data_IF_598967158441
#
_entry.id   IF_598967158441
#
_cell.length_a   1.000
_cell.length_b   1.000
_cell.length_c   1.000
_cell.angle_alpha   90.00
_cell.angle_beta   90.00
_cell.angle_gamma   90.00
#
_symmetry.space_group_name_H-M   'P 1'
#
loop_
_entity.id
_entity.type
_entity.pdbx_description
1 polymer ?
#
# COMPACT_ATOMS: atom_id res chain seq x y z
N UNK A 1 -9.25 -18.90 -54.38
CA UNK A 1 -9.29 -18.91 -52.78
C UNK A 1 -8.51 -17.99 -52.02
N UNK A 2 -7.92 -17.16 -52.25
CA UNK A 2 -6.61 -16.53 -51.62
C UNK A 2 -7.10 -14.69 -50.80
N UNK A 3 -8.18 -14.23 -51.71
CA UNK A 3 -8.66 -13.05 -51.15
C UNK A 3 -9.95 -13.38 -49.93
N UNK A 4 -10.05 -14.38 -49.69
CA UNK A 4 -11.33 -14.70 -48.28
C UNK A 4 -10.53 -14.59 -46.96
N UNK A 5 -9.44 -15.09 -46.89
CA UNK A 5 -8.39 -15.40 -45.96
C UNK A 5 -7.80 -13.87 -45.23
N UNK A 6 -7.60 -13.05 -46.12
CA UNK A 6 -6.95 -11.47 -45.75
C UNK A 6 -8.29 -10.74 -45.10
N UNK A 7 -9.83 -11.18 -45.55
CA UNK A 7 -10.80 -10.11 -44.63
C UNK A 7 -11.30 -11.20 -43.54
N UNK A 8 -10.78 -11.92 -43.26
CA UNK A 8 -10.92 -12.47 -41.74
C UNK A 8 -10.21 -12.23 -40.95
N UNK A 9 -8.71 -11.81 -41.23
CA UNK A 9 -7.63 -11.42 -40.74
C UNK A 9 -7.85 -10.03 -40.33
N UNK A 10 -8.28 -9.49 -41.63
CA UNK A 10 -8.34 -7.69 -41.27
C UNK A 10 -9.85 -7.68 -40.14
N UNK A 11 -10.56 -8.39 -40.08
CA UNK A 11 -11.68 -8.30 -39.54
C UNK A 11 -11.59 -8.82 -37.50
N UNK A 12 -10.84 -9.65 -37.78
CA UNK A 12 -10.44 -10.14 -36.43
C UNK A 12 -9.43 -9.03 -35.60
N UNK A 13 -8.53 -8.35 -36.25
CA UNK A 13 -7.79 -7.50 -36.10
C UNK A 13 -7.93 -6.16 -35.56
N UNK A 14 -9.38 -5.48 -36.18
CA UNK A 14 -10.14 -4.71 -36.10
C UNK A 14 -10.61 -5.11 -35.38
N UNK A 15 -11.45 -6.06 -34.66
CA UNK A 15 -12.40 -6.54 -33.31
C UNK A 15 -11.30 -6.36 -32.70
N UNK A 16 -10.37 -7.10 -32.60
CA UNK A 16 -9.13 -6.94 -31.09
C UNK A 16 -9.11 -5.44 -31.00
N UNK A 17 -8.80 -4.61 -31.78
CA UNK A 17 -8.00 -3.37 -31.81
C UNK A 17 -9.76 -2.66 -31.00
N UNK A 18 -10.39 -2.60 -31.25
CA UNK A 18 -12.05 -1.98 -30.76
C UNK A 18 -11.70 -2.66 -29.38
N UNK A 19 -12.35 -4.06 -29.36
CA UNK A 19 -12.38 -4.11 -27.54
C UNK A 19 -11.20 -3.70 -26.75
N UNK A 20 -10.10 -3.49 -27.12
CA UNK A 20 -8.66 -2.73 -26.62
C UNK A 20 -9.38 -1.18 -26.36
N UNK A 21 -9.60 -0.34 -27.17
CA UNK A 21 -10.21 0.87 -27.28
C UNK A 21 -11.03 0.76 -26.06
N UNK A 22 -11.80 0.45 -26.05
CA UNK A 22 -13.37 0.25 -25.65
C UNK A 22 -13.24 0.10 -24.19
N UNK A 23 -12.24 -0.88 -23.63
CA UNK A 23 -11.91 -1.48 -22.36
C UNK A 23 -10.77 -0.35 -21.93
N UNK A 24 -10.09 0.46 -22.67
CA UNK A 24 -9.26 1.76 -21.97
C UNK A 24 -9.83 2.60 -21.82
N UNK A 25 -11.38 2.69 -22.77
CA UNK A 25 -12.10 4.51 -22.67
C UNK A 25 -12.88 3.72 -20.95
N UNK A 26 -14.04 2.83 -20.92
CA UNK A 26 -14.31 2.33 -19.83
C UNK A 26 -13.47 2.73 -18.55
N UNK A 27 -12.08 1.96 -18.72
CA UNK A 27 -11.49 2.12 -17.52
C UNK A 27 -11.24 3.92 -17.30
N UNK A 28 -10.67 4.71 -18.11
CA UNK A 28 -10.59 6.48 -18.09
C UNK A 28 -12.46 6.45 -17.66
N UNK A 29 -13.16 6.43 -18.21
CA UNK A 29 -14.70 6.69 -17.47
C UNK A 29 -14.53 6.09 -16.16
N UNK A 30 -14.33 5.15 -15.60
CA UNK A 30 -14.59 4.87 -13.97
C UNK A 30 -13.59 6.05 -13.25
N UNK A 31 -11.98 5.96 -13.41
CA UNK A 31 -11.66 7.28 -12.94
C UNK A 31 -11.76 8.67 -12.99
N UNK A 32 -12.50 8.91 -14.11
CA UNK A 32 -12.88 10.04 -14.31
C UNK A 32 -14.57 10.76 -14.02
N UNK A 33 -14.98 9.47 -13.16
CA UNK A 33 -16.35 9.43 -12.49
C UNK A 33 -16.09 9.74 -11.34
N UNK A 34 -14.91 9.00 -10.40
CA UNK A 34 -14.34 9.03 -9.52
C UNK A 34 -13.99 11.09 -8.91
N UNK A 35 -12.97 11.66 -10.03
CA UNK A 35 -12.60 12.54 -9.68
C UNK A 35 -14.29 13.56 -9.76
N UNK A 36 -15.13 13.08 -11.05
CA UNK A 36 -15.97 14.25 -11.12
C UNK A 36 -17.46 13.88 -9.62
N UNK A 37 -17.05 12.70 -8.78
CA UNK A 37 -17.85 12.24 -7.68
C UNK A 37 -19.10 11.86 -8.16
N UNK A 38 -19.46 11.13 -9.33
CA UNK A 38 -20.52 10.32 -9.64
C UNK A 38 -19.45 8.78 -9.71
N UNK A 39 -20.23 8.85 -8.18
CA UNK A 39 -19.70 7.57 -7.32
C UNK A 39 -20.58 6.15 -7.97
N UNK A 40 -21.54 6.76 -8.43
CA UNK A 40 -22.15 5.83 -9.34
C UNK A 40 -21.69 5.19 -10.23
N UNK A 41 -21.41 5.65 -11.56
CA UNK A 41 -20.54 5.41 -12.46
C UNK A 41 -19.36 4.75 -12.11
N UNK A 42 -18.37 5.71 -11.31
CA UNK A 42 -17.34 5.32 -10.95
C UNK A 42 -17.54 3.78 -10.06
N UNK A 43 -18.27 3.45 -9.22
CA UNK A 43 -18.55 2.00 -9.09
C UNK A 43 -18.82 1.14 -9.91
N UNK A 44 -19.59 1.44 -10.88
CA UNK A 44 -19.91 0.21 -12.24
C UNK A 44 -18.59 0.27 -12.63
N UNK A 45 -17.70 0.99 -13.21
CA UNK A 45 -16.59 0.62 -14.12
C UNK A 45 -15.16 -0.07 -13.07
N UNK A 46 -14.94 0.80 -11.54
CA UNK A 46 -14.13 0.04 -10.98
C UNK A 46 -14.19 -1.51 -10.96
N UNK A 47 -15.45 -1.55 -10.15
CA UNK A 47 -16.08 -2.98 -9.57
C UNK A 47 -15.54 -4.07 -11.01
N UNK A 48 -15.89 -4.00 -12.34
CA UNK A 48 -15.39 -4.67 -13.35
C UNK A 48 -13.80 -4.56 -12.83
N UNK A 49 -13.05 -3.68 -13.09
CA UNK A 49 -11.42 -3.66 -13.22
C UNK A 49 -10.89 -4.19 -12.18
N UNK A 50 -11.35 -4.04 -10.83
CA UNK A 50 -10.99 -4.46 -9.67
C UNK A 50 -11.30 -5.97 -9.40
N UNK A 51 -12.64 -6.72 -10.13
CA UNK A 51 -12.61 -8.14 -10.11
C UNK A 51 -11.35 -8.37 -11.45
N UNK A 52 -11.24 -7.98 -12.28
CA UNK A 52 -10.18 -8.59 -13.34
C UNK A 52 -8.57 -8.36 -12.77
N UNK A 53 -8.60 -7.68 -11.60
CA UNK A 53 -6.80 -7.94 -10.81
C UNK A 53 -6.68 -6.09 -10.97
N UNK A 54 -7.82 -5.54 -11.42
CA UNK A 54 -6.74 -4.06 -11.52
C UNK A 54 -6.58 -3.28 -9.90
N UNK A 55 -4.90 -3.43 -9.64
CA UNK A 55 -5.17 -2.66 -7.99
C UNK A 55 -5.23 -1.61 -7.69
N UNK A 56 -5.62 -0.42 -8.35
CA UNK A 56 -6.19 0.99 -8.48
C UNK A 56 -7.28 0.91 -8.17
N UNK A 57 -8.30 -0.03 -9.26
CA UNK A 57 -9.60 -0.18 -8.93
C UNK A 57 -9.35 -0.57 -7.43
N UNK A 58 -9.19 -1.76 -6.99
CA UNK A 58 -9.34 -2.57 -6.12
C UNK A 58 -8.70 -1.63 -5.06
N UNK A 59 -7.78 -0.81 -4.57
CA UNK A 59 -7.89 0.44 -4.09
C UNK A 59 -8.89 1.12 -3.77
N UNK A 60 -9.08 2.01 -4.64
CA UNK A 60 -9.94 2.59 -4.86
C UNK A 60 -11.57 2.18 -4.07
N UNK A 61 -11.71 1.20 -4.50
CA UNK A 61 -12.79 0.32 -4.12
C UNK A 61 -12.96 0.49 -2.49
N UNK A 62 -11.79 -0.24 -1.91
CA UNK A 62 -11.76 0.20 -0.77
C UNK A 62 -11.82 1.63 0.04
N UNK A 63 -11.04 2.38 -0.98
CA UNK A 63 -11.66 4.18 -0.10
C UNK A 63 -13.08 3.88 -0.11
N UNK A 64 -13.88 3.96 -1.34
CA UNK A 64 -15.47 3.85 -1.62
C UNK A 64 -16.15 3.31 -0.20
N UNK A 65 -15.81 2.28 0.20
CA UNK A 65 -16.54 1.49 1.37
C UNK A 65 -16.14 2.26 2.38
N UNK A 66 -14.83 2.42 2.71
CA UNK A 66 -14.43 3.40 3.63
C UNK A 66 -15.10 4.60 3.91
N UNK A 67 -15.25 5.23 3.19
CA UNK A 67 -16.04 6.82 3.32
C UNK A 67 -17.62 6.78 2.88
N UNK A 68 -17.89 5.35 2.30
CA UNK A 68 -19.67 5.30 1.84
C UNK A 68 -19.75 6.13 0.65
N UNK A 69 -18.63 5.96 -0.77
CA UNK A 69 -18.75 6.82 -1.50
C UNK A 69 -19.84 5.74 -2.47
N UNK A 70 -21.04 6.67 -2.74
CA UNK A 70 -21.53 5.51 -3.86
C UNK A 70 -21.93 4.40 -3.55
N UNK A 71 -21.96 4.03 -2.02
CA UNK A 71 -22.04 2.60 -1.53
C UNK A 71 -22.48 3.09 0.33
N UNK A 72 -22.93 1.70 0.48
CA UNK A 72 -22.82 2.26 2.55
C UNK A 72 -21.66 2.03 2.63
N UNK A 73 -21.51 2.89 3.74
CA UNK A 73 -19.64 2.53 4.22
C UNK A 73 -19.78 1.34 5.16
N UNK A 74 -18.92 0.80 4.38
CA UNK A 74 -18.11 -0.58 5.07
C UNK A 74 -16.90 -0.97 5.30
N UNK A 75 -16.33 -0.94 6.56
CA UNK A 75 -14.73 -1.11 6.90
C UNK A 75 -14.59 -2.54 6.71
N UNK A 76 -15.38 -3.57 6.69
CA UNK A 76 -14.63 -5.09 6.18
C UNK A 76 -15.01 -5.51 4.63
N UNK A 77 -15.77 -4.59 4.14
CA UNK A 77 -15.26 -4.35 2.43
C UNK A 77 -14.50 -3.84 2.23
N UNK A 78 -13.99 -2.34 2.82
CA UNK A 78 -12.95 -1.89 2.54
C UNK A 78 -11.69 -2.66 2.96
N UNK A 79 -11.53 -2.96 4.02
CA UNK A 79 -10.58 -3.99 3.87
C UNK A 79 -9.98 -5.28 3.24
N UNK A 80 -11.33 -5.79 2.90
CA UNK A 80 -11.18 -6.65 2.01
C UNK A 80 -10.45 -6.12 0.20
N UNK A 81 -11.00 -5.39 -0.30
CA UNK A 81 -10.52 -4.51 -1.79
C UNK A 81 -8.93 -3.61 -1.30
N UNK A 82 -8.65 -3.61 0.00
CA UNK A 82 -7.43 -3.04 0.09
C UNK A 82 -6.44 -4.54 0.21
N UNK A 83 -6.85 -5.28 0.71
CA UNK A 83 -5.84 -6.76 0.86
C UNK A 83 -5.88 -7.28 -0.58
N UNK A 84 -7.01 -7.00 -1.42
CA UNK A 84 -6.81 -7.79 -2.78
C UNK A 84 -5.93 -6.46 -3.55
N UNK A 85 -5.55 -5.83 -2.97
CA UNK A 85 -4.63 -4.32 -3.60
C UNK A 85 -3.19 -4.51 -3.22
N UNK A 86 -3.48 -4.73 -1.86
CA UNK A 86 -1.96 -5.20 -1.33
C UNK A 86 -1.41 -6.51 -1.72
N UNK A 87 -1.87 -7.66 -2.35
CA UNK A 87 -1.34 -8.91 -2.23
C UNK A 87 -0.94 -8.57 -3.87
N UNK A 88 -1.69 -7.98 -4.67
CA UNK A 88 -1.26 -7.38 -6.36
C UNK A 88 0.02 -6.34 -6.33
N UNK A 89 0.48 -6.13 -4.90
CA UNK A 89 1.70 -5.17 -4.65
C UNK A 89 1.03 -3.66 -4.89
N UNK A 90 -0.45 -3.25 -4.43
CA UNK A 90 -0.50 -1.96 -4.41
C UNK A 90 0.59 -1.18 -3.23
N UNK A 91 0.98 -0.15 -3.54
CA UNK A 91 1.80 0.15 -2.63
C UNK A 91 0.84 1.05 -1.05
N UNK A 92 -0.07 1.84 -0.99
CA UNK A 92 -0.83 2.38 -0.58
C UNK A 92 -1.87 1.44 0.12
N UNK A 93 -2.41 0.15 -1.30
CA UNK A 93 -2.85 -1.29 -0.54
C UNK A 93 -1.94 -1.93 0.72
N UNK A 94 -1.37 -1.96 0.44
CA UNK A 94 -0.25 -2.25 1.55
C UNK A 94 -0.28 -1.44 2.94
N UNK A 95 0.06 -0.19 2.69
CA UNK A 95 -0.09 1.07 3.90
C UNK A 95 -1.54 1.15 4.47
N UNK A 96 -2.86 0.92 3.62
CA UNK A 96 -4.12 0.87 4.31
C UNK A 96 -4.45 0.19 5.30
N UNK A 97 -3.76 -1.29 4.87
CA UNK A 97 -4.16 -2.34 5.70
C UNK A 97 -3.66 -2.63 6.78
N UNK A 98 -2.15 -2.31 6.64
CA UNK A 98 -1.33 -1.59 8.15
C UNK A 98 -1.94 -0.90 9.17
N UNK A 99 -2.51 -0.08 8.70
CA UNK A 99 -3.68 1.44 9.38
C UNK A 99 -4.80 0.79 9.58
N UNK A 100 -5.72 -0.32 9.02
CA UNK A 100 -6.99 -1.22 9.48
C UNK A 100 -6.39 -1.85 10.57
N UNK A 101 -5.71 -2.96 10.51
CA UNK A 101 -4.92 -3.48 11.62
C UNK A 101 -4.35 -2.98 13.10
N UNK A 102 -3.93 -2.01 12.75
CA UNK A 102 -3.22 -0.83 13.43
C UNK A 102 -4.79 -0.53 14.57
N UNK A 103 -5.76 -0.10 14.44
CA UNK A 103 -6.87 0.49 14.50
C UNK A 103 -7.95 0.11 14.82
N UNK A 104 -8.23 -1.85 14.16
CA UNK A 104 -9.21 -2.33 14.20
C UNK A 104 -10.20 -2.01 13.16
N UNK A 105 -10.00 -1.53 12.09
CA UNK A 105 -11.24 -1.54 11.03
C UNK A 105 -11.34 -2.42 9.98
N UNK A 106 -12.37 -2.81 10.19
CA UNK A 106 -12.93 -4.27 9.45
C UNK A 106 -12.05 -5.40 10.02
N UNK A 107 -11.13 -4.93 10.90
CA UNK A 107 -11.07 -6.61 11.44
C UNK A 107 -10.83 -6.16 13.12
N UNK A 108 -10.26 -7.36 14.31
CA UNK A 108 -9.62 -7.02 14.74
C UNK A 108 -7.89 -6.76 14.84
N UNK A 109 -7.53 -5.58 16.25
CA UNK A 109 -6.44 -5.13 16.15
C UNK A 109 -5.54 -5.92 16.26
N UNK A 110 -4.70 -6.13 15.23
CA UNK A 110 -3.35 -7.32 14.89
C UNK A 110 -2.36 -6.08 14.28
N UNK A 111 -1.32 -6.31 15.77
CA UNK A 111 -0.29 -5.60 15.66
C UNK A 111 1.25 -5.83 15.00
N UNK A 112 1.15 -7.50 14.46
CA UNK A 112 2.13 -8.22 13.82
C UNK A 112 1.60 -7.46 12.63
N UNK A 113 0.60 -8.26 12.08
CA UNK A 113 -0.28 -7.86 10.77
C UNK A 113 0.02 -6.54 10.50
N UNK A 114 -0.12 -5.47 11.28
CA UNK A 114 0.45 -3.73 10.78
C UNK A 114 1.89 -3.83 10.33
N UNK A 115 2.56 -4.29 11.46
CA UNK A 115 4.04 -4.48 10.90
C UNK A 115 4.43 -4.84 9.29
N UNK A 116 3.69 -6.42 9.48
CA UNK A 116 3.77 -6.45 8.04
C UNK A 116 3.56 -5.98 7.28
N UNK A 117 2.17 -5.31 6.76
CA UNK A 117 1.86 -4.98 5.93
C UNK A 117 2.57 -3.70 5.46
N UNK A 118 2.60 -2.66 6.41
CA UNK A 118 3.82 -1.78 6.71
C UNK A 118 5.18 -2.03 6.21
N UNK A 119 5.38 -2.82 6.54
CA UNK A 119 6.86 -3.29 6.16
C UNK A 119 6.94 -3.60 4.44
N UNK A 120 5.87 -4.06 3.93
CA UNK A 120 5.48 -4.32 2.22
C UNK A 120 5.59 -2.91 1.98
N UNK A 121 4.62 -2.16 2.60
CA UNK A 121 4.72 -0.84 1.83
C UNK A 121 6.16 0.06 2.14
N UNK A 122 6.79 -0.58 2.59
CA UNK A 122 8.16 0.30 2.83
C UNK A 122 8.78 -0.64 1.86
N UNK A 123 8.86 -1.43 1.77
CA UNK A 123 9.55 -2.17 0.35
C UNK A 123 9.35 -1.70 -0.82
N UNK A 124 8.03 -1.24 -0.97
CA UNK A 124 7.68 -0.88 -2.09
C UNK A 124 8.13 0.70 -2.15
N UNK A 125 8.37 1.45 -1.37
CA UNK A 125 9.61 2.62 -1.10
C UNK A 125 8.31 3.48 -0.67
N UNK A 126 7.32 3.26 0.16
CA UNK A 126 6.34 3.91 1.09
C UNK A 126 7.36 4.71 2.36
N UNK A 127 7.07 5.97 2.19
CA UNK A 127 7.83 6.65 2.78
C UNK A 127 7.30 7.16 4.61
N UNK A 128 6.06 6.71 4.58
CA UNK A 128 5.31 7.01 5.64
C UNK A 128 5.29 6.02 6.97
N UNK A 129 5.38 4.48 6.08
CA UNK A 129 5.38 3.41 6.72
C UNK A 129 6.34 2.90 7.53
N UNK A 130 7.32 2.96 7.44
CA UNK A 130 8.80 3.35 8.07
C UNK A 130 8.48 4.04 9.55
N UNK A 131 7.84 5.60 9.51
CA UNK A 131 7.13 5.74 10.90
C UNK A 131 5.96 5.04 11.16
N UNK A 132 5.56 4.76 10.92
CA UNK A 132 4.47 4.18 11.68
C UNK A 132 4.72 2.79 12.52
N UNK A 133 5.59 1.96 11.95
CA UNK A 133 6.89 0.65 12.73
C UNK A 133 7.54 1.28 13.75
N UNK A 134 8.39 2.70 13.63
CA UNK A 134 9.02 2.75 14.49
C UNK A 134 8.35 3.63 15.19
N UNK A 135 6.92 4.10 15.58
CA UNK A 135 6.15 4.51 16.46
C UNK A 135 5.61 3.37 17.16
N UNK A 136 5.31 2.46 16.46
CA UNK A 136 5.03 1.00 17.68
C UNK A 136 6.18 0.51 18.72
N UNK A 137 6.94 0.40 17.60
CA UNK A 137 8.53 -0.04 18.30
C UNK A 137 8.87 0.74 19.72
N UNK A 138 8.84 2.10 19.28
CA UNK A 138 9.17 3.53 20.34
C UNK A 138 8.00 3.52 21.45
N UNK A 139 6.62 3.22 21.26
CA UNK A 139 5.50 3.03 22.51
C UNK A 139 5.71 1.70 22.77
N UNK A 140 5.94 1.07 22.63
CA UNK A 140 5.79 -0.38 23.10
C UNK A 140 4.20 -0.69 23.45
N UNK A 141 2.91 -0.38 23.34
CA UNK A 141 1.67 -0.44 23.77
C UNK A 141 1.26 -2.12 22.86
N UNK A 142 1.48 -2.21 21.86
CA UNK A 142 0.93 -3.65 21.24
C UNK A 142 2.03 -4.35 20.54
N UNK A 143 3.35 -3.96 21.04
CA UNK A 143 4.35 -4.64 20.66
C UNK A 143 5.02 -4.45 21.70
N UNK A 144 6.37 -5.24 22.04
CA UNK A 144 6.91 -4.96 23.17
C UNK A 144 8.41 -4.20 22.71
N UNK A 145 8.32 -2.97 23.35
CA UNK A 145 9.24 -1.85 22.95
C UNK A 145 10.66 -2.42 22.91
N UNK A 146 11.12 -1.90 21.89
CA UNK A 146 11.84 -1.52 21.04
C UNK A 146 13.06 -0.35 20.82
N UNK A 147 14.14 0.39 21.45
CA UNK A 147 14.69 1.77 20.54
C UNK A 147 15.83 1.23 19.62
N UNK A 148 16.05 -0.06 19.46
CA UNK A 148 17.13 0.00 18.41
C UNK A 148 16.17 -0.38 17.14
N UNK A 149 14.98 -0.99 17.44
CA UNK A 149 14.18 -1.17 15.88
C UNK A 149 13.50 0.11 15.56
N UNK A 150 13.23 0.56 16.48
CA UNK A 150 12.08 2.49 16.61
C UNK A 150 13.39 2.95 15.44
N UNK A 151 14.41 3.33 16.17
CA UNK A 151 15.88 4.06 15.10
C UNK A 151 16.18 3.77 13.87
N UNK A 152 16.29 2.28 14.02
CA UNK A 152 16.25 1.69 12.58
C UNK A 152 15.01 2.06 11.30
N UNK A 153 13.97 1.85 11.69
CA UNK A 153 12.52 1.90 10.86
C UNK A 153 12.40 3.63 10.60
N UNK A 154 12.82 4.46 12.02
CA UNK A 154 12.96 6.27 11.48
C UNK A 154 13.70 6.74 11.06
N UNK A 155 15.21 5.98 10.89
CA UNK A 155 16.46 6.44 9.87
C UNK A 155 15.66 5.85 8.72
N UNK A 156 15.42 4.77 8.42
CA UNK A 156 14.73 4.94 7.03
C UNK A 156 13.61 5.54 6.31
N UNK A 157 12.87 6.28 6.99
CA UNK A 157 11.75 7.16 7.32
C UNK A 157 12.47 8.38 6.94
N UNK A 158 13.86 8.98 7.64
CA UNK A 158 14.38 9.91 7.21
C UNK A 158 15.57 9.83 6.03
N UNK A 159 15.17 9.06 5.95
CA UNK A 159 16.29 8.79 4.25
C UNK A 159 14.94 9.09 3.05
N UNK A 160 13.90 9.18 3.48
CA UNK A 160 13.22 9.24 2.92
C UNK A 160 12.44 10.58 2.73
N UNK A 161 13.07 11.22 3.27
CA UNK A 161 12.48 12.22 3.99
C UNK A 161 10.51 12.14 4.10
N UNK A 162 10.46 12.02 5.12
CA UNK A 162 9.04 11.33 5.50
C UNK A 162 9.19 12.19 6.55
N UNK A 163 7.84 12.77 6.80
CA UNK A 163 7.67 14.12 8.10
C UNK A 163 7.88 13.36 9.07
N UNK A 164 8.23 14.43 10.07
CA UNK A 164 9.06 14.02 11.30
C UNK A 164 9.66 13.05 11.79
N UNK A 165 10.37 12.60 10.75
CA UNK A 165 11.20 11.58 10.98
C UNK A 165 12.65 11.90 12.07
N UNK A 166 13.17 13.11 11.61
CA UNK A 166 14.50 13.38 12.03
C UNK A 166 13.96 13.99 13.78
N UNK A 167 12.84 14.49 13.97
CA UNK A 167 12.19 14.98 15.19
C UNK A 167 12.01 13.72 15.93
N UNK A 168 11.16 12.74 15.51
CA UNK A 168 11.28 11.38 15.85
C UNK A 168 12.88 10.98 16.61
N UNK A 169 13.57 10.72 15.78
CA UNK A 169 15.48 10.13 15.48
C UNK A 169 15.81 11.36 17.00
N UNK A 170 15.69 12.30 17.47
CA UNK A 170 15.89 13.54 18.22
C UNK A 170 15.72 12.54 19.75
N UNK A 171 14.30 12.93 19.65
CA UNK A 171 13.37 12.44 20.88
C UNK A 171 14.13 10.98 21.23
N UNK A 172 14.20 10.20 20.07
CA UNK A 172 14.53 8.53 20.41
C UNK A 172 15.83 9.02 21.20
N UNK A 173 17.11 9.42 20.53
CA UNK A 173 18.39 9.30 21.08
C UNK A 173 18.49 10.05 21.65
N UNK A 174 17.84 11.44 22.84
CA UNK A 174 17.95 11.27 24.55
C UNK A 174 17.23 10.23 25.47
N UNK A 175 16.42 9.31 25.11
CA UNK A 175 16.20 8.20 25.61
C UNK A 175 16.77 6.86 25.63
N UNK A 176 17.58 6.95 24.89
CA UNK A 176 18.09 5.26 24.46
C UNK A 176 19.93 5.69 25.38
N UNK A 177 20.27 4.71 26.16
CA UNK A 177 21.29 4.06 26.43
C UNK A 177 22.69 4.25 25.66
N UNK A 178 24.05 4.17 25.83
CA UNK A 178 24.69 4.05 25.56
C UNK A 178 25.37 2.63 24.43
N UNK A 179 24.46 1.55 25.11
CA UNK A 179 24.40 0.04 24.62
C UNK A 179 23.31 0.53 23.45
N UNK A 180 22.17 0.63 23.36
CA UNK A 180 21.16 0.70 22.36
C UNK A 180 21.49 1.85 21.48
N UNK A 181 22.11 2.94 21.40
CA UNK A 181 23.35 3.63 20.84
C UNK A 181 24.29 2.91 19.86
N UNK A 182 24.71 1.80 20.50
CA UNK A 182 25.77 1.18 20.20
C UNK A 182 25.17 0.26 19.00
N UNK A 183 23.94 -0.58 19.62
CA UNK A 183 23.27 -1.48 18.66
C UNK A 183 23.00 -1.06 17.43
N UNK A 184 22.23 -0.12 17.54
CA UNK A 184 21.64 0.97 16.63
C UNK A 184 22.65 1.45 15.26
N UNK A 185 23.74 1.59 15.63
CA UNK A 185 24.70 2.10 15.03
C UNK A 185 25.26 1.14 14.13
N UNK A 186 25.30 -0.18 14.76
CA UNK A 186 25.91 -1.31 14.15
C UNK A 186 25.03 -1.97 13.37
N UNK A 187 23.55 -1.65 13.84
CA UNK A 187 22.38 -2.62 12.75
C UNK A 187 22.31 -1.40 11.45
N UNK A 188 22.10 -0.16 11.62
CA UNK A 188 22.34 0.91 10.07
C UNK A 188 23.71 0.51 9.25
N UNK A 189 24.64 0.32 9.88
CA UNK A 189 26.13 -0.10 9.01
C UNK A 189 26.00 -1.22 8.40
N UNK A 190 25.49 -2.28 9.13
CA UNK A 190 25.11 -3.26 8.39
C UNK A 190 24.26 -3.29 7.23
N UNK A 191 22.93 -2.60 7.38
CA UNK A 191 22.03 -2.71 6.39
C UNK A 191 22.00 -1.43 5.46
N UNK A 192 22.96 -0.54 5.63
CA UNK A 192 23.75 0.40 4.70
C UNK A 192 24.33 -0.28 3.50
N UNK A 193 24.86 -1.48 4.05
CA UNK A 193 25.46 -2.48 2.58
C UNK A 193 24.23 -3.50 2.16
N UNK A 194 23.55 -3.31 2.15
CA UNK A 194 22.11 -4.16 1.82
C UNK A 194 21.08 -3.98 1.34
N UNK A 195 20.19 -4.31 0.57
CA UNK A 195 18.90 -4.06 0.17
C UNK A 195 18.01 -4.06 1.44
N UNK A 196 16.78 -3.25 1.25
CA UNK A 196 16.34 -3.38 2.91
C UNK A 196 15.47 -4.88 3.25
N UNK A 197 15.36 -5.29 1.86
CA UNK A 197 14.80 -7.04 2.02
C UNK A 197 15.72 -7.35 2.41
N UNK A 198 17.19 -7.88 2.36
CA UNK A 198 18.24 -8.75 2.66
C UNK A 198 18.36 -8.09 4.05
N UNK A 199 18.27 -6.46 4.56
CA UNK A 199 18.40 -6.43 5.91
C UNK A 199 17.73 -7.10 6.98
N UNK A 200 16.29 -7.12 6.61
CA UNK A 200 15.21 -7.53 7.51
C UNK A 200 15.33 -9.18 7.66
N UNK A 201 16.05 -9.89 6.90
CA UNK A 201 16.23 -10.90 6.65
C UNK A 201 17.24 -11.58 7.19
N UNK A 202 18.19 -10.22 7.74
CA UNK A 202 19.69 -10.73 7.96
C UNK A 202 19.88 -10.87 9.28
#
# INVERSE_FOLDING_TARGET
MRCFQIFAFSLIFFCLSNTGILKADAYLRGFQALEQRDYKTALYYLSYFAANGDTKAQYNLGIMYREGLGVKKDDVQSLTHFVEAAENGHMLGNYAVGLAFLIGKGSDIDSEAAIHYFTEAALLGHAISPVEIGNLYFRGRLIEKDFVSAHFWWSLAHDRNAPNASKNLDVLLSKMNQEQKRQAFLLQNKCNKLTLRQCLNS
#
